data_IF_479636286411
#
_entry.id   IF_479636286411
#
_cell.length_a   1.000
_cell.length_b   1.000
_cell.length_c   1.000
_cell.angle_alpha   90.00
_cell.angle_beta   90.00
_cell.angle_gamma   90.00
#
_symmetry.space_group_name_H-M   'P 1'
#
loop_
_entity.id
_entity.type
_entity.pdbx_description
1 polymer ?
#
# COMPACT_ATOMS: atom_id res chain seq x y z
N UNK A 1 -8.96 21.82 5.95
CA UNK A 1 -7.80 21.58 5.32
C UNK A 1 -6.76 20.40 6.03
N UNK A 2 -6.81 19.19 5.72
CA UNK A 2 -6.06 18.01 5.95
C UNK A 2 -4.40 18.50 5.64
N UNK A 3 -3.55 18.53 6.49
CA UNK A 3 -2.33 18.07 5.59
C UNK A 3 -1.44 16.71 5.90
N UNK A 4 -0.69 16.85 4.63
CA UNK A 4 -0.13 15.45 4.45
C UNK A 4 0.94 14.91 6.01
N UNK A 5 0.52 14.41 7.00
CA UNK A 5 2.03 13.73 7.83
C UNK A 5 3.17 13.69 7.31
N UNK A 6 2.48 12.06 6.54
CA UNK A 6 3.76 11.35 6.03
C UNK A 6 3.02 10.82 4.54
N UNK A 7 4.68 10.43 3.74
CA UNK A 7 4.13 9.35 2.96
C UNK A 7 4.93 7.48 2.99
N UNK A 8 3.86 6.90 2.16
CA UNK A 8 4.30 5.58 2.69
C UNK A 8 4.84 4.85 1.85
N UNK A 9 6.44 4.56 1.24
CA UNK A 9 6.72 3.91 0.10
C UNK A 9 7.14 1.69 0.36
N UNK A 10 6.69 1.56 -0.32
CA UNK A 10 6.77 -0.24 -0.54
C UNK A 10 7.15 -0.56 -1.55
N UNK A 11 8.17 -1.38 -1.39
CA UNK A 11 8.18 -2.35 -3.25
C UNK A 11 7.25 -3.22 -3.17
N UNK A 12 6.77 -3.37 -4.41
CA UNK A 12 5.38 -3.62 -5.09
C UNK A 12 5.61 -5.01 -5.82
N UNK A 13 7.02 -5.34 -5.85
CA UNK A 13 7.53 -6.50 -7.62
C UNK A 13 7.19 -7.82 -7.22
N UNK A 14 6.78 -7.88 -5.79
CA UNK A 14 6.09 -8.93 -5.02
C UNK A 14 4.69 -9.53 -5.33
N UNK A 15 3.57 -8.37 -5.59
CA UNK A 15 2.27 -8.51 -5.25
C UNK A 15 1.77 -8.91 -7.08
N UNK A 16 0.58 -9.54 -6.60
CA UNK A 16 -0.05 -10.40 -7.45
C UNK A 16 -0.54 -9.57 -8.60
N UNK A 17 -0.31 -9.68 -9.74
CA UNK A 17 -1.09 -8.54 -10.70
C UNK A 17 -1.88 -9.54 -11.56
N UNK A 18 -3.36 -8.98 -11.52
CA UNK A 18 -4.37 -9.71 -11.83
C UNK A 18 -4.79 -9.24 -13.01
N UNK A 19 -5.42 -10.21 -14.60
CA UNK A 19 -5.38 -9.50 -15.48
C UNK A 19 -7.15 -9.94 -15.15
N UNK A 20 -8.06 -9.07 -15.79
CA UNK A 20 -9.17 -9.07 -16.03
C UNK A 20 -10.04 -8.82 -17.74
N UNK A 21 -10.65 -9.84 -18.35
CA UNK A 21 -11.61 -9.39 -19.34
C UNK A 21 -13.16 -8.47 -18.52
N UNK A 22 -12.99 -7.11 -19.29
CA UNK A 22 -14.02 -6.17 -19.53
C UNK A 22 -15.59 -7.14 -20.43
N UNK A 23 -15.85 -7.58 -19.94
CA UNK A 23 -17.18 -8.75 -20.84
C UNK A 23 -17.85 -8.03 -21.83
N UNK A 24 -17.92 -6.33 -21.80
CA UNK A 24 -18.41 -5.67 -22.77
C UNK A 24 -17.48 -5.25 -23.74
N UNK A 25 -16.85 -5.59 -24.20
CA UNK A 25 -15.43 -4.69 -24.53
C UNK A 25 -14.07 -5.74 -25.37
N UNK A 26 -14.59 -6.50 -24.81
CA UNK A 26 -12.88 -7.60 -24.80
C UNK A 26 -11.49 -6.94 -24.52
N UNK A 27 -11.77 -6.07 -24.00
CA UNK A 27 -10.55 -5.71 -23.26
C UNK A 27 -9.76 -6.22 -21.97
N UNK A 28 -8.68 -5.93 -21.84
CA UNK A 28 -8.08 -6.43 -20.63
C UNK A 28 -7.20 -5.52 -20.14
N UNK A 29 -8.00 -5.21 -18.25
CA UNK A 29 -6.98 -4.91 -18.01
C UNK A 29 -6.79 -5.64 -16.26
N UNK A 30 -5.50 -4.32 -15.76
CA UNK A 30 -4.88 -5.35 -14.61
C UNK A 30 -5.43 -4.78 -13.25
N UNK A 31 -5.16 -5.24 -12.44
CA UNK A 31 -5.84 -4.97 -10.85
C UNK A 31 -4.41 -5.57 -10.40
N UNK A 32 -3.95 -4.85 -9.66
CA UNK A 32 -3.62 -5.29 -8.38
C UNK A 32 -4.06 -4.90 -6.95
N UNK A 33 -4.08 -5.83 -5.84
CA UNK A 33 -4.98 -5.74 -4.83
C UNK A 33 -3.42 -6.00 -3.66
N UNK A 34 -4.11 -5.02 -2.68
CA UNK A 34 -3.03 -4.77 -1.56
C UNK A 34 -3.48 -4.68 -0.28
N UNK A 35 -3.52 -4.26 0.83
CA UNK A 35 -3.53 -3.47 2.06
C UNK A 35 -2.19 -2.31 2.73
N UNK A 36 -2.39 -1.34 2.97
CA UNK A 36 -1.68 -0.68 3.74
C UNK A 36 -1.97 -0.94 5.11
N UNK A 37 -0.84 -1.62 6.28
CA UNK A 37 -1.48 -2.17 7.97
C UNK A 37 -0.31 -0.92 8.23
N UNK A 38 -1.31 0.06 9.08
CA UNK A 38 0.03 0.77 10.29
C UNK A 38 -0.45 0.61 11.01
N UNK A 39 0.95 0.60 11.83
CA UNK A 39 1.45 -0.19 13.69
C UNK A 39 1.38 0.82 14.14
N UNK A 40 1.00 0.82 15.38
CA UNK A 40 1.22 2.28 16.20
C UNK A 40 1.76 1.25 17.53
N UNK A 41 3.02 1.55 18.11
CA UNK A 41 3.52 1.09 19.42
C UNK A 41 3.17 2.48 20.15
N UNK A 42 4.18 2.59 21.34
CA UNK A 42 4.04 3.65 22.25
C UNK A 42 4.88 4.94 21.54
N UNK A 43 5.85 4.93 20.87
CA UNK A 43 6.57 5.86 20.04
C UNK A 43 6.91 5.92 18.92
N UNK A 44 6.41 4.49 18.24
CA UNK A 44 6.85 4.09 17.06
C UNK A 44 5.87 3.67 15.65
N UNK A 45 5.65 4.44 14.88
CA UNK A 45 4.77 4.59 13.91
C UNK A 45 5.59 2.92 12.31
N UNK A 46 4.97 2.17 12.42
CA UNK A 46 5.49 1.44 11.27
C UNK A 46 4.38 1.01 10.16
N UNK A 47 4.73 1.41 8.82
CA UNK A 47 4.10 0.51 8.10
C UNK A 47 4.30 -0.78 7.20
N UNK A 48 3.48 -1.18 6.66
CA UNK A 48 3.91 -2.79 6.16
C UNK A 48 2.84 -3.26 4.91
N UNK A 49 3.12 -3.63 3.65
CA UNK A 49 1.94 -3.65 2.75
C UNK A 49 1.66 -5.23 3.28
N UNK A 50 0.63 -5.36 2.90
CA UNK A 50 -0.41 -6.31 2.75
C UNK A 50 -0.74 -7.71 1.47
N UNK A 51 -0.83 -8.39 1.08
CA UNK A 51 -1.85 -8.48 0.02
C UNK A 51 -1.99 -10.16 0.17
N UNK A 52 -2.80 -11.03 -0.20
CA UNK A 52 -3.39 -12.15 -0.49
C UNK A 52 -2.28 -12.95 -1.56
N UNK A 53 -1.41 -13.98 -1.67
CA UNK A 53 -1.22 -14.58 -2.46
C UNK A 53 -2.40 -15.56 -3.47
N UNK A 54 -1.91 -16.86 -4.83
CA UNK A 54 -2.36 -17.53 -5.40
C UNK A 54 -3.35 -18.38 -4.91
N UNK A 55 -2.63 -19.05 -3.61
CA UNK A 55 -3.24 -19.75 -2.38
C UNK A 55 -4.49 -19.33 -1.29
N UNK A 56 -4.57 -17.75 -1.04
CA UNK A 56 -5.42 -17.10 -0.68
C UNK A 56 -4.55 -16.79 0.71
N UNK A 57 -3.10 -17.32 0.81
CA UNK A 57 -2.23 -17.14 2.18
C UNK A 57 -2.13 -15.34 2.25
N UNK A 58 -2.45 -14.84 3.39
CA UNK A 58 -1.59 -13.47 3.49
C UNK A 58 -0.23 -13.64 3.52
N UNK A 59 0.22 -12.74 2.68
CA UNK A 59 1.59 -12.26 3.02
C UNK A 59 1.85 -10.79 2.85
N UNK A 60 2.99 -10.76 3.51
CA UNK A 60 3.33 -9.15 4.36
C UNK A 60 4.73 -8.82 3.67
N UNK A 61 5.13 -7.49 3.51
CA UNK A 61 6.14 -7.04 3.67
C UNK A 61 6.31 -5.90 4.21
N UNK A 62 7.70 -5.63 4.42
CA UNK A 62 7.81 -3.90 5.18
C UNK A 62 7.32 -3.11 4.38
N UNK A 63 6.96 -1.56 4.42
CA UNK A 63 6.85 -0.57 4.08
C UNK A 63 7.54 1.03 4.75
N UNK A 64 7.93 1.22 4.15
CA UNK A 64 8.68 2.43 5.08
C UNK A 64 7.79 3.74 4.94
N UNK A 65 7.99 4.52 6.34
CA UNK A 65 7.17 5.64 6.66
C UNK A 65 7.91 6.87 6.72
N UNK A 66 7.86 8.12 5.23
CA UNK A 66 8.64 9.16 4.79
C UNK A 66 8.06 10.21 5.72
N UNK A 67 8.63 11.32 6.16
CA UNK A 67 8.38 12.38 6.75
C UNK A 67 8.87 13.31 5.79
N UNK A 68 7.91 14.39 5.63
CA UNK A 68 8.85 15.52 4.49
C UNK A 68 9.40 16.25 5.87
N UNK A 69 10.98 16.97 5.70
CA UNK A 69 11.14 17.82 6.47
C UNK A 69 10.53 19.15 6.71
N UNK A 70 10.02 19.44 5.64
CA UNK A 70 9.89 20.94 5.09
C UNK A 70 8.03 21.47 4.98
N UNK A 71 7.56 20.01 5.55
CA UNK A 71 6.22 20.42 6.10
C UNK A 71 6.05 20.47 7.51
N UNK A 72 5.53 21.62 7.54
CA UNK A 72 5.40 22.15 8.76
C UNK A 72 4.16 21.93 9.48
N UNK A 73 3.53 21.00 10.01
CA UNK A 73 2.12 20.55 10.77
C UNK A 73 2.11 21.77 11.86
N UNK A 74 1.12 23.11 11.14
CA UNK A 74 0.27 24.18 11.18
C UNK A 74 -0.69 22.98 12.33
N UNK A 75 -0.58 23.58 13.85
CA UNK A 75 -1.38 23.27 14.62
C UNK A 75 -2.78 23.96 15.13
#
# INVERSE_FOLDING_TARGET
MYSTLCLVTADTSKLPMRSHLRANSGSVYYQVLYGIILSFGLTELKAQISWKDSNGIEQRSPAEVVYDPDELICD
#
